data_IF_704731151724
#
_entry.id   IF_704731151724
#
_cell.length_a   1.000
_cell.length_b   1.000
_cell.length_c   1.000
_cell.angle_alpha   90.00
_cell.angle_beta   90.00
_cell.angle_gamma   90.00
#
_symmetry.space_group_name_H-M   'P 1'
#
loop_
_entity.id
_entity.type
_entity.pdbx_description
1 polymer ?
#
# COMPACT_ATOMS: atom_id res chain seq x y z
N UNK A 1 -25.74 -2.32 -3.10
CA UNK A 1 -24.55 -2.98 -2.24
C UNK A 1 -24.77 -4.31 -1.48
N UNK A 2 -26.19 -4.01 -0.19
CA UNK A 2 -26.00 -5.33 0.25
C UNK A 2 -26.41 -6.50 -0.08
N UNK A 3 -26.81 -6.72 -0.98
CA UNK A 3 -27.12 -7.65 -2.18
C UNK A 3 -26.20 -8.49 -2.39
N UNK A 4 -25.23 -7.87 -3.39
CA UNK A 4 -23.90 -7.87 -3.71
C UNK A 4 -22.91 -8.77 -2.77
N UNK A 5 -22.94 -8.24 -1.04
CA UNK A 5 -21.93 -8.52 0.07
C UNK A 5 -22.43 -10.05 1.04
N UNK A 6 -23.64 -10.26 0.43
CA UNK A 6 -24.31 -11.43 1.19
C UNK A 6 -24.52 -11.11 2.64
N UNK A 7 -24.54 -9.91 2.84
CA UNK A 7 -24.15 -9.54 4.70
C UNK A 7 -22.49 -9.66 4.98
N UNK A 8 -21.86 -9.80 4.30
CA UNK A 8 -20.35 -9.78 4.27
C UNK A 8 -19.36 -8.84 4.36
N UNK A 9 -18.91 -7.53 4.48
CA UNK A 9 -17.89 -6.80 4.28
C UNK A 9 -17.07 -6.87 3.13
N UNK A 10 -16.41 -8.55 3.45
CA UNK A 10 -15.24 -9.44 2.81
C UNK A 10 -15.88 -9.37 1.20
N UNK A 11 -17.27 -9.85 1.43
CA UNK A 11 -17.23 -10.31 -0.54
C UNK A 11 -17.09 -8.55 -1.26
N UNK A 12 -16.67 -7.90 -0.56
CA UNK A 12 -16.52 -6.17 -1.26
C UNK A 12 -15.35 -6.34 -1.75
N UNK A 13 -14.79 -7.09 -1.17
CA UNK A 13 -12.81 -7.13 -1.31
C UNK A 13 -12.13 -8.06 -2.69
N UNK A 14 -11.46 -7.69 -3.27
CA UNK A 14 -10.77 -8.78 -3.83
C UNK A 14 -9.97 -9.60 -2.85
N UNK A 15 -10.40 -11.18 -2.96
CA UNK A 15 -10.47 -11.96 -2.48
C UNK A 15 -9.14 -12.34 -1.83
N UNK A 16 -7.77 -11.50 -2.05
CA UNK A 16 -6.35 -11.59 -1.69
C UNK A 16 -6.39 -10.57 -0.59
N UNK A 17 -6.97 -9.68 -0.84
CA UNK A 17 -7.02 -8.13 0.04
C UNK A 17 -8.36 -8.34 1.17
N UNK A 18 -9.05 -9.56 1.18
CA UNK A 18 -10.55 -10.10 1.79
C UNK A 18 -10.05 -9.93 3.18
N UNK A 19 -8.55 -10.81 3.81
CA UNK A 19 -8.17 -11.26 4.57
C UNK A 19 -7.36 -9.92 5.34
N UNK A 20 -7.47 -8.98 4.67
CA UNK A 20 -7.24 -7.94 5.86
C UNK A 20 -8.20 -6.84 6.69
N UNK A 21 -9.27 -7.81 6.66
CA UNK A 21 -10.72 -7.47 7.15
C UNK A 21 -10.21 -8.33 8.28
N UNK A 22 -10.25 -9.49 8.49
CA UNK A 22 -9.82 -10.04 9.44
C UNK A 22 -8.82 -9.86 10.55
N UNK A 23 -7.73 -9.02 10.09
CA UNK A 23 -6.21 -8.81 10.91
C UNK A 23 -6.99 -8.34 12.26
N UNK A 24 -6.45 -8.46 13.36
CA UNK A 24 -6.69 -7.95 14.66
C UNK A 24 -5.61 -6.31 14.38
N UNK A 25 -5.03 -6.37 13.31
CA UNK A 25 -4.35 -4.81 12.77
C UNK A 25 -5.45 -3.65 12.25
N UNK A 26 -6.57 -4.48 11.17
CA UNK A 26 -7.77 -3.53 10.76
C UNK A 26 -8.20 -3.22 11.81
N UNK A 27 -8.86 -4.06 12.67
CA UNK A 27 -9.40 -3.96 13.95
C UNK A 27 -9.09 -2.51 15.08
N UNK A 28 -7.40 -2.37 14.86
CA UNK A 28 -6.90 -1.85 15.65
C UNK A 28 -6.12 -0.37 14.99
N UNK A 29 -6.16 -0.22 13.58
CA UNK A 29 -6.37 0.88 13.03
C UNK A 29 -7.25 2.04 13.28
N UNK A 30 -6.89 2.43 14.22
CA UNK A 30 -7.16 4.19 13.57
C UNK A 30 -6.57 4.70 12.50
N UNK A 31 -7.13 5.03 11.67
CA UNK A 31 -7.29 5.60 10.23
C UNK A 31 -6.94 5.17 8.67
N UNK A 32 -5.77 4.84 8.25
CA UNK A 32 -5.73 4.49 6.79
C UNK A 32 -5.91 3.38 6.48
N UNK A 33 -6.06 2.36 5.68
CA UNK A 33 -5.82 1.08 4.69
C UNK A 33 -6.09 1.44 3.10
N UNK A 34 -5.29 0.59 2.43
CA UNK A 34 -5.28 0.62 1.11
C UNK A 34 -5.79 -0.67 1.20
N UNK A 35 -6.37 -0.72 -0.42
CA UNK A 35 -6.63 -2.49 -0.42
C UNK A 35 -7.87 -2.56 -2.10
N UNK A 36 -7.84 -3.44 -2.58
CA UNK A 36 -9.24 -3.37 -3.75
C UNK A 36 -10.11 -3.95 -3.27
N UNK A 37 -11.57 -3.17 -3.63
CA UNK A 37 -12.44 -3.78 -3.90
C UNK A 37 -13.44 -3.93 -5.16
N UNK A 38 -14.27 -4.84 -5.27
CA UNK A 38 -14.51 -5.61 -6.32
C UNK A 38 -15.48 -4.30 -6.61
N UNK A 39 -16.19 -4.17 -7.73
CA UNK A 39 -17.46 -3.05 -8.81
C UNK A 39 -17.88 -4.23 -9.21
N UNK A 40 -19.21 -3.18 -9.50
CA UNK A 40 -20.89 -4.75 -9.50
C UNK A 40 -20.77 -5.76 -10.53
N UNK A 41 -19.40 -5.57 -11.90
CA UNK A 41 -19.06 -6.32 -12.56
C UNK A 41 -18.05 -7.47 -12.09
N UNK A 42 -17.20 -6.82 -11.24
CA UNK A 42 -16.36 -7.87 -10.16
C UNK A 42 -15.07 -7.54 -10.49
N UNK A 43 -14.70 -6.47 -11.14
CA UNK A 43 -13.34 -5.70 -11.45
C UNK A 43 -12.68 -5.58 -10.06
N UNK A 44 -11.64 -5.46 -9.66
CA UNK A 44 -10.75 -5.16 -8.98
C UNK A 44 -10.32 -3.52 -9.17
N UNK A 45 -10.77 -2.53 -8.38
CA UNK A 45 -10.82 -1.16 -7.61
C UNK A 45 -9.70 -1.17 -6.39
N UNK A 46 -8.94 -0.21 -6.79
CA UNK A 46 -7.76 0.14 -6.03
C UNK A 46 -8.72 1.52 -5.08
N UNK A 47 -8.55 1.16 -3.92
CA UNK A 47 -9.18 2.42 -3.02
C UNK A 47 -8.29 2.46 -1.49
N UNK A 48 -8.42 3.81 -1.33
CA UNK A 48 -8.08 4.27 0.39
C UNK A 48 -9.04 4.01 1.52
N UNK A 49 -9.00 3.79 1.95
CA UNK A 49 -10.04 3.05 3.17
C UNK A 49 -9.71 4.21 4.37
N UNK A 50 -10.50 4.89 5.08
CA UNK A 50 -10.42 5.80 5.82
C UNK A 50 -11.54 4.68 7.02
N UNK A 51 -10.86 4.61 8.16
CA UNK A 51 -11.92 4.15 9.48
C UNK A 51 -11.92 5.15 10.37
N UNK A 52 -12.99 5.23 10.69
CA UNK A 52 -13.45 6.01 11.94
C UNK A 52 -14.69 5.47 13.02
N UNK A 53 -14.08 5.47 14.34
CA UNK A 53 -15.05 4.77 15.15
C UNK A 53 -16.16 5.73 15.39
N UNK A 54 -16.80 5.35 15.81
CA UNK A 54 -18.54 6.38 16.35
C UNK A 54 -19.24 5.69 16.91
N UNK A 55 -20.19 6.29 17.40
CA UNK A 55 -21.26 5.90 18.46
C UNK A 55 -23.03 6.13 17.77
N UNK A 56 -23.88 5.45 17.18
CA UNK A 56 -25.17 5.32 16.78
C UNK A 56 -26.05 6.35 17.79
N UNK A 57 -27.12 6.46 17.50
CA UNK A 57 -28.37 7.38 18.23
C UNK A 57 -28.58 6.75 19.03
N UNK A 58 -28.27 5.06 19.37
CA UNK A 58 -29.45 4.39 20.42
C UNK A 58 -27.95 4.08 21.33
N UNK A 59 -26.80 4.41 20.87
CA UNK A 59 -25.25 4.28 21.73
C UNK A 59 -24.18 3.46 21.50
N UNK A 60 -24.50 2.40 20.37
CA UNK A 60 -24.08 1.47 19.83
C UNK A 60 -23.26 1.68 19.55
N UNK A 61 -22.12 1.31 19.26
CA UNK A 61 -20.64 1.36 18.96
C UNK A 61 -20.44 0.88 17.27
N UNK A 62 -19.99 1.87 16.58
CA UNK A 62 -20.71 1.52 14.87
C UNK A 62 -18.88 1.94 14.10
N UNK A 63 -18.64 1.26 13.07
CA UNK A 63 -17.43 2.45 12.06
C UNK A 63 -18.05 2.83 11.12
N UNK A 64 -17.58 4.35 10.60
CA UNK A 64 -18.01 4.61 9.97
C UNK A 64 -16.47 4.15 8.80
N UNK A 65 -16.69 4.03 7.91
CA UNK A 65 -15.70 3.39 7.19
C UNK A 65 -15.71 4.82 5.44
N UNK A 66 -15.34 5.48 5.03
CA UNK A 66 -15.02 6.01 3.76
C UNK A 66 -14.55 5.26 3.00
N UNK A 67 -14.58 5.37 1.40
CA UNK A 67 -13.66 4.41 0.50
C UNK A 67 -13.78 5.22 -0.48
N UNK A 68 -12.46 5.99 -0.76
CA UNK A 68 -12.08 7.16 -1.88
C UNK A 68 -11.16 6.15 -2.95
N UNK A 69 -11.56 6.55 -4.18
CA UNK A 69 -10.85 5.74 -5.30
C UNK A 69 -9.33 6.66 -5.65
N UNK A 70 -8.31 5.87 -5.81
CA UNK A 70 -7.10 6.32 -5.99
C UNK A 70 -6.63 6.26 -7.55
N UNK A 71 -7.49 7.17 -8.36
CA UNK A 71 -7.64 7.36 -9.72
C UNK A 71 -6.48 7.26 -9.62
N UNK A 72 -4.97 8.33 -9.57
CA UNK A 72 -3.89 8.00 -9.78
C UNK A 72 -2.80 6.73 -9.62
N UNK A 73 -3.12 6.18 -8.72
CA UNK A 73 -2.88 4.51 -8.49
C UNK A 73 -3.23 3.77 -9.49
N UNK A 74 -4.37 3.88 -9.94
CA UNK A 74 -5.03 2.61 -11.15
C UNK A 74 -4.38 3.12 -12.37
N UNK A 75 -4.37 4.41 -12.53
CA UNK A 75 -4.12 4.49 -13.89
C UNK A 75 -2.88 3.76 -14.02
N UNK A 76 -1.67 4.60 -12.92
CA UNK A 76 -0.20 3.86 -12.70
C UNK A 76 0.09 2.43 -12.70
N UNK A 77 -1.11 1.53 -11.83
CA UNK A 77 -1.21 -0.15 -12.11
C UNK A 77 -1.49 -0.28 -13.40
N UNK A 78 -2.27 -0.38 -13.95
CA UNK A 78 -2.69 0.23 -15.74
C UNK A 78 -1.69 -0.26 -16.39
N UNK A 79 -0.70 1.19 -16.10
CA UNK A 79 0.79 1.17 -16.97
C UNK A 79 1.61 0.08 -16.89
N UNK A 80 1.64 -0.15 -15.53
CA UNK A 80 3.01 -1.05 -14.84
C UNK A 80 2.47 -2.83 -15.17
N UNK A 81 1.62 -3.00 -14.99
CA UNK A 81 0.82 -4.37 -15.90
C UNK A 81 0.76 -4.99 -16.77
N UNK A 82 0.51 -3.70 -18.19
CA UNK A 82 1.53 -3.48 -19.03
C UNK A 82 2.66 -3.66 -19.57
N UNK A 83 3.77 -3.33 -18.53
CA UNK A 83 5.60 -3.50 -18.58
C UNK A 83 5.80 -4.23 -18.18
N UNK A 84 5.35 -5.11 -17.17
CA UNK A 84 6.24 -5.96 -15.87
C UNK A 84 6.60 -5.30 -14.84
N UNK A 85 6.28 -3.92 -14.81
CA UNK A 85 7.29 -2.95 -13.80
C UNK A 85 6.81 -3.27 -12.50
N UNK A 86 7.50 -3.01 -11.23
CA UNK A 86 7.12 -2.50 -9.95
C UNK A 86 6.92 -0.89 -9.49
N UNK A 87 6.29 -0.75 -8.92
CA UNK A 87 5.74 0.70 -8.08
C UNK A 87 5.78 0.39 -7.15
N UNK A 88 6.67 1.39 -6.82
CA UNK A 88 6.87 2.45 -5.23
C UNK A 88 6.44 3.76 -5.46
N UNK A 89 5.99 4.58 -4.00
CA UNK A 89 5.95 6.32 -4.22
C UNK A 89 6.04 6.26 -2.68
N UNK A 90 6.86 7.14 -2.37
CA UNK A 90 7.09 7.50 -1.07
C UNK A 90 6.11 9.38 -0.80
N UNK A 91 6.04 9.69 0.26
CA UNK A 91 5.15 11.23 0.78
C UNK A 91 6.28 11.22 1.27
N UNK A 92 6.89 12.57 1.71
CA UNK A 92 7.32 13.38 2.66
C UNK A 92 6.89 14.76 2.52
N UNK A 93 6.51 15.15 4.17
CA UNK A 93 6.61 16.03 4.83
C UNK A 93 7.73 17.46 4.27
N UNK A 94 7.41 18.59 4.70
CA UNK A 94 8.02 20.04 4.34
C UNK A 94 9.55 19.56 4.95
N UNK A 95 9.47 18.71 5.98
CA UNK A 95 10.75 18.68 6.43
C UNK A 95 11.64 17.97 5.78
N UNK A 96 10.92 16.85 4.67
CA UNK A 96 11.93 15.87 4.07
C UNK A 96 11.76 14.30 4.94
N UNK A 97 10.92 14.03 5.41
CA UNK A 97 10.08 13.37 6.35
C UNK A 97 9.48 12.33 6.07
N UNK A 98 9.99 11.17 5.51
CA UNK A 98 8.96 10.16 4.79
C UNK A 98 7.67 10.08 5.18
N UNK A 99 6.61 10.58 5.12
CA UNK A 99 4.95 10.26 6.14
C UNK A 99 4.26 9.14 5.57
N UNK A 100 4.92 8.44 4.33
CA UNK A 100 3.55 7.71 3.96
C UNK A 100 5.19 6.58 2.51
N UNK A 101 4.60 5.83 2.85
CA UNK A 101 5.21 4.73 1.61
C UNK A 101 4.43 3.48 1.17
N UNK A 102 4.46 2.99 -0.13
CA UNK A 102 3.80 2.84 -1.07
C UNK A 102 4.15 1.88 -1.72
N UNK A 103 4.21 0.47 -1.82
CA UNK A 103 4.62 -0.56 -2.31
C UNK A 103 3.50 -1.01 -3.25
N UNK A 104 3.98 -1.59 -4.73
CA UNK A 104 2.61 -1.73 -5.19
C UNK A 104 2.00 -3.44 -5.16
N UNK A 105 0.99 -4.03 -5.60
CA UNK A 105 1.18 -5.26 -5.57
C UNK A 105 2.39 -6.19 -6.24
N UNK A 106 2.56 -5.67 -7.18
CA UNK A 106 3.87 -6.45 -8.05
C UNK A 106 5.13 -6.43 -7.81
N UNK A 107 5.36 -5.21 -7.24
CA UNK A 107 6.59 -4.96 -6.35
C UNK A 107 7.13 -6.07 -5.33
N UNK A 108 5.73 -6.10 -4.58
CA UNK A 108 5.58 -7.60 -3.20
C UNK A 108 5.74 -9.03 -4.18
N UNK A 109 4.64 -9.18 -5.29
CA UNK A 109 4.73 -10.27 -6.08
C UNK A 109 6.16 -10.88 -6.46
N UNK A 110 7.17 -9.58 -7.01
CA UNK A 110 8.52 -9.58 -7.42
C UNK A 110 9.32 -10.35 -6.48
N UNK A 111 9.38 -9.84 -5.28
CA UNK A 111 9.94 -10.30 -3.90
C UNK A 111 9.82 -11.29 -2.99
N UNK A 112 8.62 -12.18 -3.86
CA UNK A 112 7.58 -13.17 -3.12
C UNK A 112 6.78 -12.88 -2.19
N UNK A 113 6.30 -11.63 -2.12
CA UNK A 113 5.44 -11.71 -0.92
C UNK A 113 4.07 -11.80 -1.52
N UNK A 114 2.74 -11.80 -0.76
CA UNK A 114 2.07 -11.94 -1.19
C UNK A 114 0.81 -10.84 -1.26
N UNK A 115 1.09 -10.45 0.12
CA UNK A 115 0.39 -8.91 0.60
C UNK A 115 1.02 -7.73 0.93
N UNK A 116 0.04 -6.93 1.74
CA UNK A 116 0.97 -5.54 2.50
C UNK A 116 0.88 -6.67 4.07
N UNK A 117 0.21 -7.63 4.27
CA UNK A 117 0.78 -8.07 5.66
C UNK A 117 1.87 -8.58 5.67
N UNK A 118 2.40 -9.07 4.89
CA UNK A 118 3.38 -10.02 4.91
C UNK A 118 4.59 -9.09 4.50
N UNK A 119 4.32 -7.98 3.51
CA UNK A 119 5.43 -6.50 3.08
C UNK A 119 4.37 -5.54 3.39
N UNK A 120 4.53 -5.04 4.90
CA UNK A 120 4.01 -3.46 4.77
C UNK A 120 4.13 -2.58 3.96
N UNK A 121 3.59 -1.72 4.31
CA UNK A 121 3.64 0.12 3.40
C UNK A 121 5.16 0.53 4.70
N UNK A 122 5.82 -0.05 4.98
CA UNK A 122 6.92 0.86 5.87
C UNK A 122 8.77 0.77 5.10
N UNK A 123 8.68 1.91 5.13
CA UNK A 123 10.62 2.00 4.69
C UNK A 123 11.19 0.34 4.81
N UNK A 124 11.59 0.27 6.24
CA UNK A 124 11.81 -0.96 6.92
C UNK A 124 11.57 -2.19 6.23
N UNK A 125 10.40 -2.64 5.87
CA UNK A 125 10.06 -3.34 4.77
C UNK A 125 10.92 -3.43 3.81
N UNK A 126 11.53 -2.96 2.81
CA UNK A 126 12.68 -3.07 1.60
C UNK A 126 13.57 -2.66 2.41
N UNK A 127 14.40 -1.17 2.59
CA UNK A 127 15.40 -1.61 3.42
C UNK A 127 16.18 -2.49 4.23
N UNK A 128 15.61 -3.52 4.70
CA UNK A 128 16.33 -4.24 5.55
C UNK A 128 16.03 -6.07 4.77
N UNK A 129 15.53 -5.17 3.18
CA UNK A 129 15.80 -6.99 2.38
C UNK A 129 17.15 -6.28 1.41
N UNK A 130 17.83 -5.08 1.68
CA UNK A 130 19.10 -4.47 0.83
C UNK A 130 20.35 -5.06 1.41
N UNK A 131 21.15 -5.89 0.21
CA UNK A 131 22.32 -6.41 0.44
C UNK A 131 23.10 -5.40 1.45
N UNK A 132 23.68 -6.32 2.14
CA UNK A 132 24.38 -5.19 3.32
C UNK A 132 25.93 -4.26 2.18
N UNK A 133 26.13 -4.77 1.47
CA UNK A 133 27.39 -3.79 0.33
C UNK A 133 26.69 -2.72 -0.16
N UNK A 134 25.17 -3.05 -0.74
CA UNK A 134 24.40 -1.91 -1.31
C UNK A 134 23.33 -0.70 -0.58
N UNK A 135 23.64 -1.17 0.76
CA UNK A 135 22.45 -0.42 1.61
C UNK A 135 22.96 1.23 1.73
N UNK A 136 24.10 1.45 2.21
CA UNK A 136 24.78 2.89 2.34
C UNK A 136 24.80 3.62 0.82
N UNK A 137 25.20 3.16 -0.10
CA UNK A 137 25.13 4.15 -1.32
C UNK A 137 23.74 4.07 -1.63
N UNK A 138 22.70 2.77 -1.48
CA UNK A 138 20.76 2.90 -1.94
C UNK A 138 20.40 4.11 -1.40
N UNK A 139 20.96 3.83 0.45
CA UNK A 139 20.06 5.04 1.23
C UNK A 139 20.61 6.53 1.30
N UNK A 140 21.87 6.53 1.02
CA UNK A 140 22.25 7.72 0.76
C UNK A 140 21.70 8.50 -0.92
N UNK A 141 21.69 8.31 -1.59
CA UNK A 141 21.06 8.11 -2.87
C UNK A 141 19.47 8.86 -2.75
N UNK A 142 18.86 7.71 -1.84
CA UNK A 142 17.46 8.42 -1.54
C UNK A 142 17.22 9.22 -0.64
N UNK A 143 18.31 9.14 0.29
CA UNK A 143 17.86 10.49 0.95
C UNK A 143 18.65 11.73 0.36
N UNK A 144 19.41 11.64 -0.70
CA UNK A 144 19.83 13.18 -1.17
C UNK A 144 18.98 13.54 -1.99
N UNK A 145 18.18 12.23 -3.09
CA UNK A 145 16.78 12.89 -3.90
C UNK A 145 15.44 13.16 -3.12
N UNK A 146 15.63 13.33 -2.24
CA UNK A 146 14.27 13.79 -0.95
C UNK A 146 14.93 14.69 -0.78
N UNK A 147 16.16 15.34 -0.25
CA UNK A 147 16.28 16.20 0.21
C UNK A 147 16.58 17.34 -0.94
N UNK A 148 16.53 16.99 -2.66
CA UNK A 148 16.48 17.62 -3.77
C UNK A 148 14.82 18.21 -3.90
N UNK A 149 14.98 19.61 -3.64
CA UNK A 149 13.65 20.08 -3.59
C UNK A 149 13.57 21.04 -5.18
N UNK A 150 14.72 20.51 -5.98
CA UNK A 150 14.78 21.36 -7.42
C UNK A 150 14.14 19.91 -8.13
N UNK A 151 14.14 19.01 -7.71
CA UNK A 151 13.37 17.84 -8.54
C UNK A 151 14.70 17.45 -9.92
N UNK A 152 15.49 17.87 -9.61
CA UNK A 152 17.05 17.50 -10.50
C UNK A 152 17.26 16.19 -10.71
N UNK A 153 17.55 15.77 -8.84
CA UNK A 153 18.28 14.51 -8.97
C UNK A 153 17.53 13.42 -9.17
N UNK A 154 17.78 12.59 -10.12
CA UNK A 154 17.47 11.34 -10.33
C UNK A 154 17.54 9.98 -9.28
N UNK A 155 16.87 9.66 -8.61
CA UNK A 155 16.70 8.47 -8.06
C UNK A 155 16.89 6.83 -9.49
N UNK A 156 18.27 6.82 -9.98
CA UNK A 156 18.41 5.65 -10.85
C UNK A 156 19.47 4.85 -10.57
N UNK A 157 19.25 3.53 -9.66
CA UNK A 157 20.32 2.83 -8.74
C UNK A 157 20.26 1.39 -8.93
N UNK A 158 20.81 0.73 -9.38
CA UNK A 158 20.53 -1.17 -9.59
C UNK A 158 21.23 -1.57 -7.93
N UNK A 159 20.32 -2.45 -7.58
CA UNK A 159 21.05 -2.84 -5.77
C UNK A 159 20.35 -4.11 -6.35
N UNK A 160 21.04 -5.18 -5.43
CA UNK A 160 20.51 -6.26 -4.81
C UNK A 160 19.43 -6.05 -3.72
N UNK A 161 18.00 -7.11 -3.75
CA UNK A 161 17.04 -7.55 -2.58
C UNK A 161 17.34 -8.70 -2.69
N UNK A 162 17.28 -9.30 -1.18
CA UNK A 162 16.93 -10.66 -0.83
C UNK A 162 15.46 -10.58 -0.98
N UNK A 163 14.73 -11.64 -1.69
CA UNK A 163 13.48 -12.17 -1.68
C UNK A 163 13.24 -12.94 -0.77
N UNK A 164 11.46 -13.54 -0.75
CA UNK A 164 11.13 -14.24 0.36
C UNK A 164 11.74 -15.72 0.96
N UNK A 165 12.27 -15.85 0.03
CA UNK A 165 12.29 -17.39 -0.04
C UNK A 165 14.14 -18.01 0.17
N UNK A 166 14.97 -16.33 -0.03
CA UNK A 166 16.69 -16.37 0.34
C UNK A 166 17.11 -15.93 -0.70
#
# INVERSE_FOLDING_TARGET
LMEQTKGSLKNLFYKQDAAFLDNARFRQLQGEGEGRILTADGAPVYVRLYKKDAVDTDGTPIWIMSVQMNWAYENLALVNESIHSALWYFECNENGEIVHVNWSHAFRQILGYHDILDFPNKLDSWSNLLHPEDYDRVMQLLLETIADKTNTTKYNVEYRLKMQDG
#
